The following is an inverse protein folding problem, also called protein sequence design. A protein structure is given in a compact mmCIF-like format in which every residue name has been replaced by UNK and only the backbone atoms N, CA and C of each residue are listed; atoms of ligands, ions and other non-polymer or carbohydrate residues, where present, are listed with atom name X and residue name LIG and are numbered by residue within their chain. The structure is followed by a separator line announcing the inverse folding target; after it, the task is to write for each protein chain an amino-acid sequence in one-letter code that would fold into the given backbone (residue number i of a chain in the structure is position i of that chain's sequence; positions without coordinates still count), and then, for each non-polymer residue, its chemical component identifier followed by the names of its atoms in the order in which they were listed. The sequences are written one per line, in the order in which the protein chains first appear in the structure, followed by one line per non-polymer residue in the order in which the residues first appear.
data_IF_603964571017
#
_entry.id   IF_603964571017
#
_cell.length_a   1.000
_cell.length_b   1.000
_cell.length_c   1.000
_cell.angle_alpha   90.00
_cell.angle_beta   90.00
_cell.angle_gamma   90.00
#
_symmetry.space_group_name_H-M   'P 1'
#
loop_
_entity.id
_entity.type
_entity.pdbx_description
1 polymer ?
#
# COMPACT_ATOMS: atom_id res chain seq x y z
N UNK A 1 -8.73 13.04 35.14
CA UNK A 1 -9.74 11.24 34.59
C UNK A 1 -8.26 11.36 34.09
N UNK A 2 -8.02 11.53 32.94
CA UNK A 2 -7.23 10.87 31.92
C UNK A 2 -5.56 10.51 32.65
N UNK A 3 -5.17 11.48 33.43
CA UNK A 3 -3.91 11.54 33.68
C UNK A 3 -4.16 10.05 35.57
N UNK A 4 -5.28 10.19 36.23
CA UNK A 4 -5.80 8.93 37.48
C UNK A 4 -5.60 7.58 36.31
N UNK A 5 -6.10 7.36 35.35
CA UNK A 5 -6.54 5.95 34.49
C UNK A 5 -4.76 5.98 34.02
N UNK A 6 -4.06 7.01 33.53
CA UNK A 6 -2.84 6.68 32.80
C UNK A 6 -1.63 5.98 34.51
N UNK A 7 -1.90 6.82 35.47
CA UNK A 7 -1.42 6.29 36.51
C UNK A 7 -1.83 4.96 36.70
N UNK A 8 -3.04 4.95 36.76
CA UNK A 8 -3.40 3.40 37.80
C UNK A 8 -2.81 2.25 36.53
N UNK A 9 -2.85 2.59 35.17
CA UNK A 9 -2.05 1.49 34.35
C UNK A 9 -0.55 1.96 34.46
N UNK A 10 -0.08 2.84 34.33
CA UNK A 10 1.54 2.73 35.02
C UNK A 10 1.95 1.56 35.79
N UNK A 11 0.63 1.74 37.29
CA UNK A 11 1.04 1.04 38.21
C UNK A 11 0.56 -0.70 38.80
N UNK A 12 0.17 -0.66 37.71
CA UNK A 12 -0.67 -2.33 37.21
C UNK A 12 -1.82 -2.47 38.16
N UNK A 13 -2.45 -1.52 38.32
CA UNK A 13 -3.77 -1.39 38.79
C UNK A 13 -4.65 -1.55 37.91
N UNK A 14 -5.05 -1.17 36.61
CA UNK A 14 -5.49 -1.37 35.89
C UNK A 14 -4.86 -2.79 34.54
N UNK A 15 -5.54 -2.53 33.32
CA UNK A 15 -5.60 -3.27 32.18
C UNK A 15 -5.37 -1.93 30.99
N UNK A 16 -4.55 -2.46 30.22
CA UNK A 16 -4.60 -2.03 28.73
C UNK A 16 -5.73 -1.12 28.30
N UNK A 17 -6.96 -1.90 28.39
CA UNK A 17 -8.24 -1.91 27.85
C UNK A 17 -8.92 -0.79 28.23
N UNK A 18 -8.93 0.00 29.37
CA UNK A 18 -9.16 1.33 30.16
C UNK A 18 -8.87 2.68 29.02
N UNK A 19 -7.28 1.77 28.58
CA UNK A 19 -6.61 3.61 27.58
C UNK A 19 -7.35 3.71 26.59
N UNK A 20 -8.16 2.78 25.87
CA UNK A 20 -8.57 2.30 24.46
C UNK A 20 -9.90 3.45 24.43
N UNK A 21 -10.94 4.21 25.10
CA UNK A 21 -11.44 4.86 24.76
C UNK A 21 -10.56 6.14 25.24
N UNK A 22 -10.10 6.46 26.09
CA UNK A 22 -9.28 7.50 26.43
C UNK A 22 -7.96 7.90 25.15
N UNK A 23 -7.87 7.16 24.06
CA UNK A 23 -6.59 7.34 23.01
C UNK A 23 -6.78 8.36 22.31
N UNK A 24 -7.61 9.39 22.36
CA UNK A 24 -7.69 11.03 21.61
C UNK A 24 -7.33 11.75 22.34
N UNK A 25 -7.55 11.48 23.84
CA UNK A 25 -7.08 12.55 24.90
C UNK A 25 -5.67 12.33 25.15
N UNK A 26 -5.05 11.36 25.08
CA UNK A 26 -3.95 10.43 25.60
C UNK A 26 -2.55 11.14 24.20
N UNK A 27 -3.23 10.73 22.76
CA UNK A 27 -2.41 11.28 21.97
C UNK A 27 -1.89 12.69 21.55
N UNK A 28 -0.58 13.04 21.45
CA UNK A 28 0.36 13.89 21.64
C UNK A 28 0.01 15.09 20.31
N UNK A 29 -0.16 16.23 20.19
CA UNK A 29 -0.35 16.97 18.76
C UNK A 29 0.55 17.42 18.33
N UNK A 30 1.85 17.09 19.03
CA UNK A 30 3.32 17.51 18.64
C UNK A 30 4.58 16.26 18.05
N UNK A 31 5.01 16.08 17.33
CA UNK A 31 5.72 15.13 16.59
C UNK A 31 6.85 14.92 17.35
N UNK A 32 7.49 16.43 18.49
CA UNK A 32 8.74 16.43 19.18
C UNK A 32 7.80 15.84 20.91
N UNK A 33 7.04 15.76 20.79
CA UNK A 33 6.34 14.84 22.03
C UNK A 33 6.87 13.20 22.14
N UNK A 34 7.96 13.85 22.90
CA UNK A 34 8.45 12.34 23.11
C UNK A 34 10.58 12.19 23.54
N UNK A 35 10.94 13.92 23.29
CA UNK A 35 12.16 13.86 23.76
C UNK A 35 12.48 13.85 25.23
N UNK A 36 11.91 14.15 25.81
CA UNK A 36 11.81 13.65 27.37
C UNK A 36 11.42 12.53 27.68
N UNK A 37 10.03 12.34 27.50
CA UNK A 37 9.56 10.63 27.35
C UNK A 37 11.09 9.93 27.45
N UNK A 38 11.58 10.05 25.73
CA UNK A 38 13.17 8.61 25.71
C UNK A 38 13.96 8.72 26.59
N UNK A 39 14.36 10.40 27.39
CA UNK A 39 15.23 10.28 28.44
C UNK A 39 14.76 9.70 29.92
N UNK A 40 13.75 10.19 30.36
CA UNK A 40 13.41 9.28 30.90
C UNK A 40 13.82 7.96 31.22
N UNK A 41 12.51 7.27 29.99
CA UNK A 41 12.47 5.66 29.38
C UNK A 41 14.04 4.72 29.38
N UNK A 42 14.79 5.49 28.81
CA UNK A 42 16.28 5.24 28.85
C UNK A 42 16.96 5.46 30.10
N UNK A 43 17.00 6.27 31.52
CA UNK A 43 17.30 6.22 32.56
C UNK A 43 16.52 5.05 33.27
N UNK A 44 15.65 4.97 33.41
CA UNK A 44 14.75 3.67 33.80
C UNK A 44 15.25 2.36 33.51
N UNK A 45 15.35 2.42 32.30
CA UNK A 45 15.97 1.11 31.89
C UNK A 45 17.05 0.75 32.12
N UNK A 46 18.31 1.94 32.17
CA UNK A 46 19.50 1.86 32.83
C UNK A 46 19.37 1.45 34.22
N UNK A 47 18.71 2.10 35.35
CA UNK A 47 18.80 1.47 36.60
C UNK A 47 18.03 0.14 36.66
N UNK A 48 16.82 0.09 36.01
CA UNK A 48 15.47 -0.75 36.33
C UNK A 48 15.79 -2.18 35.27
N UNK A 49 16.20 -2.08 34.13
CA UNK A 49 15.70 -2.71 32.91
C UNK A 49 14.20 -2.68 32.83
N UNK A 50 14.44 -4.04 31.77
CA UNK A 50 12.92 -4.12 31.06
C UNK A 50 11.79 -4.62 31.69
N UNK A 51 11.62 -4.03 32.72
CA UNK A 51 10.24 -4.58 33.93
C UNK A 51 8.80 -4.68 33.08
N UNK A 52 8.12 -4.59 34.17
CA UNK A 52 6.54 -4.30 34.04
C UNK A 52 6.63 -3.32 33.42
N UNK A 53 6.89 -2.29 34.54
CA UNK A 53 6.43 -0.44 34.20
C UNK A 53 7.38 -0.47 33.12
N UNK A 54 8.60 -0.59 32.69
CA UNK A 54 9.08 0.16 31.33
C UNK A 54 8.06 -0.65 30.25
N UNK A 55 7.78 -1.94 30.15
CA UNK A 55 6.61 -2.24 29.12
C UNK A 55 5.54 -1.86 29.10
N UNK A 56 5.00 -1.66 29.79
CA UNK A 56 3.73 0.01 30.19
C UNK A 56 4.09 1.35 29.73
N UNK A 57 5.11 1.75 30.06
CA UNK A 57 5.89 2.93 29.35
C UNK A 57 5.95 3.13 27.52
N UNK A 58 6.30 1.75 27.27
CA UNK A 58 5.91 1.56 25.36
C UNK A 58 4.47 1.23 24.97
N UNK A 59 3.83 1.30 25.94
CA UNK A 59 2.44 0.90 25.54
C UNK A 59 1.88 2.63 24.98
N UNK A 60 1.89 3.21 26.19
CA UNK A 60 1.84 4.55 26.46
C UNK A 60 2.16 5.39 25.05
N UNK A 61 3.38 5.07 24.85
CA UNK A 61 3.75 5.55 23.71
C UNK A 61 3.47 5.19 22.62
N UNK A 62 3.51 3.94 22.20
CA UNK A 62 2.28 3.71 20.82
C UNK A 62 0.92 4.01 20.96
N UNK A 63 0.06 4.12 22.33
CA UNK A 63 -1.29 4.82 22.62
C UNK A 63 -1.39 6.29 22.40
N UNK A 64 0.04 7.23 22.34
CA UNK A 64 0.65 8.54 21.91
C UNK A 64 0.48 8.81 20.39
N UNK A 65 1.18 7.95 19.73
CA UNK A 65 1.06 7.70 18.74
C UNK A 65 3.01 8.13 18.35
N UNK A 66 4.13 7.89 19.44
CA UNK A 66 5.23 8.41 19.34
C UNK A 66 5.96 7.12 18.74
N UNK A 67 5.70 7.99 17.50
CA UNK A 67 6.67 7.12 16.51
C UNK A 67 8.56 7.52 16.53
N UNK A 68 8.93 9.46 17.25
CA UNK A 68 10.23 9.19 17.15
C UNK A 68 10.58 8.26 18.63
N UNK A 69 9.85 8.39 19.80
CA UNK A 69 10.25 7.37 21.07
C UNK A 69 10.67 5.66 20.43
N UNK A 70 9.67 5.34 19.39
CA UNK A 70 10.30 3.97 18.87
C UNK A 70 11.39 3.77 18.03
N UNK A 71 11.59 5.13 17.16
CA UNK A 71 12.74 5.15 16.12
C UNK A 71 14.26 5.42 17.35
N UNK A 72 13.83 6.08 18.21
CA UNK A 72 15.26 6.33 19.12
C UNK A 72 15.75 5.54 19.83
N UNK A 73 14.53 4.16 20.82
CA UNK A 73 15.29 3.03 20.65
C UNK A 73 15.63 1.94 20.05
N UNK A 74 15.30 2.24 18.71
CA UNK A 74 15.56 1.11 17.75
C UNK A 74 17.59 1.50 16.96
N UNK A 75 17.38 2.81 17.15
CA UNK A 75 18.54 3.65 15.85
C UNK A 75 19.32 4.47 16.88
N UNK A 76 19.34 4.77 17.98
CA UNK A 76 20.46 5.49 18.80
C UNK A 76 21.40 4.05 19.04
N UNK A 77 21.29 2.92 18.99
CA UNK A 77 22.26 2.14 19.73
C UNK A 77 22.76 1.18 18.30
N UNK A 78 22.91 1.64 16.84
CA UNK A 78 22.76 0.65 16.31
C UNK A 78 21.88 0.14 15.96
N UNK A 79 20.90 -0.15 14.83
CA UNK A 79 19.81 -1.17 15.07
C UNK A 79 20.18 -2.57 15.04
N UNK A 80 19.33 -2.94 15.98
CA UNK A 80 19.40 -4.44 17.00
C UNK A 80 18.26 -4.15 16.40
N UNK A 81 18.32 -5.99 15.35
CA UNK A 81 17.51 -6.50 15.23
C UNK A 81 16.33 -7.52 16.22
N UNK A 82 17.02 -7.85 17.55
CA UNK A 82 16.88 -8.45 18.66
C UNK A 82 15.64 -7.07 19.23
N UNK A 83 15.99 -6.17 19.25
CA UNK A 83 15.28 -5.14 20.33
C UNK A 83 14.10 -4.78 19.38
N UNK A 84 13.50 -5.14 18.17
CA UNK A 84 12.62 -5.18 17.44
C UNK A 84 11.39 -6.26 18.27
N UNK A 85 12.08 -7.34 18.19
CA UNK A 85 11.33 -8.32 19.11
C UNK A 85 11.32 -7.92 20.55
N UNK A 86 12.14 -7.96 21.00
CA UNK A 86 12.16 -7.11 22.69
C UNK A 86 10.92 -6.27 23.24
N UNK A 87 10.80 -5.16 22.08
CA UNK A 87 9.61 -4.15 22.13
C UNK A 87 8.60 -5.26 21.66
N UNK A 88 7.96 -5.72 20.99
CA UNK A 88 6.97 -6.38 20.21
C UNK A 88 6.38 -7.86 21.87
N UNK A 89 7.73 -8.53 21.84
CA UNK A 89 6.86 -9.58 23.10
C UNK A 89 6.57 -8.66 24.51
N UNK A 90 7.23 -7.13 24.50
CA UNK A 90 7.11 -6.10 25.48
C UNK A 90 5.62 -5.94 25.44
N UNK A 91 5.15 -5.19 24.85
CA UNK A 91 4.10 -4.86 24.43
C UNK A 91 2.58 -6.29 24.12
N UNK A 92 3.01 -7.03 23.31
CA UNK A 92 2.20 -8.48 23.61
C UNK A 92 1.90 -8.83 25.19
N UNK A 93 3.20 -8.56 26.05
CA UNK A 93 2.63 -9.23 27.61
C UNK A 93 2.15 -8.71 28.18
N UNK A 94 1.83 -6.83 27.96
CA UNK A 94 1.08 -5.95 28.58
C UNK A 94 -0.45 -6.10 28.00
N UNK A 95 -0.35 -7.26 26.95
CA UNK A 95 -1.83 -7.20 26.38
C UNK A 95 -2.14 -6.52 25.29
N UNK A 96 -1.78 -5.53 24.54
CA UNK A 96 -1.75 -5.04 23.24
C UNK A 96 -2.66 -5.23 22.34
N UNK A 97 -3.73 -5.24 22.05
CA UNK A 97 -4.18 -6.10 21.18
C UNK A 97 -3.61 -6.23 20.05
N UNK A 98 -4.28 -6.87 18.74
CA UNK A 98 -3.82 -7.14 16.99
C UNK A 98 -3.66 -5.67 16.11
N UNK A 99 -4.70 -5.15 16.25
CA UNK A 99 -4.43 -3.32 15.72
C UNK A 99 -3.51 -2.33 16.52
N UNK A 100 -3.43 -2.47 17.51
CA UNK A 100 -2.37 -1.74 17.84
C UNK A 100 -1.25 -1.99 17.78
N UNK A 101 -0.84 -3.19 18.24
CA UNK A 101 0.64 -3.95 17.43
C UNK A 101 0.91 -3.80 15.97
N UNK A 102 -0.03 -3.73 15.02
CA UNK A 102 0.12 -3.57 13.45
C UNK A 102 0.22 -2.26 13.93
N UNK A 103 -0.40 -1.11 14.32
CA UNK A 103 -0.41 0.57 14.14
C UNK A 103 1.32 0.54 14.62
N UNK A 104 1.88 -0.15 15.72
CA UNK A 104 2.87 -0.15 16.01
C UNK A 104 3.84 -0.69 15.31
N UNK A 105 3.76 -1.68 14.29
CA UNK A 105 4.83 -2.13 13.11
C UNK A 105 4.71 -0.89 12.03
N UNK A 106 3.56 -0.44 11.65
CA UNK A 106 3.42 0.87 10.80
C UNK A 106 4.42 1.80 11.11
N UNK A 107 3.70 2.16 12.47
CA UNK A 107 4.74 3.28 12.94
C UNK A 107 6.39 3.55 12.98
N UNK A 108 6.99 2.18 12.87
CA UNK A 108 8.53 2.00 12.99
C UNK A 108 8.16 2.13 11.67
N UNK A 109 8.31 1.01 10.61
CA UNK A 109 7.96 1.35 9.13
C UNK A 109 8.09 2.36 8.73
N UNK A 110 7.27 4.09 8.94
CA UNK A 110 7.45 4.90 8.83
C UNK A 110 8.84 5.93 9.47
N UNK A 111 9.08 5.14 10.69
CA UNK A 111 10.01 6.11 11.49
C UNK A 111 11.28 5.63 10.67
N UNK A 112 11.67 4.49 10.27
CA UNK A 112 12.89 4.08 9.54
C UNK A 112 12.73 4.06 7.91
N UNK A 113 12.11 4.91 7.66
CA UNK A 113 11.42 4.92 6.38
C UNK A 113 12.88 5.32 5.31
N UNK A 114 13.74 4.32 4.44
CA UNK A 114 14.84 4.73 3.81
C UNK A 114 16.03 3.43 4.38
N UNK A 115 16.63 2.73 3.76
CA UNK A 115 18.32 2.84 4.18
C UNK A 115 18.09 1.49 4.69
N UNK A 116 19.64 1.59 5.20
CA UNK A 116 19.99 -0.29 5.17
C UNK A 116 19.25 -1.20 6.41
N UNK A 117 18.39 0.01 7.30
CA UNK A 117 17.67 -1.12 8.49
C UNK A 117 16.39 -1.07 8.49
N UNK A 118 15.76 -0.76 6.89
CA UNK A 118 14.56 -0.53 6.25
C UNK A 118 14.23 -1.97 6.06
N UNK A 119 14.66 -2.64 5.57
CA UNK A 119 15.13 -3.80 5.09
C UNK A 119 15.03 -5.08 6.12
N UNK A 120 15.87 -5.00 7.41
CA UNK A 120 16.11 -5.56 8.23
C UNK A 120 14.93 -5.53 9.32
N UNK A 121 14.33 -4.19 9.82
CA UNK A 121 13.21 -3.86 10.28
C UNK A 121 12.03 -5.02 10.03
N UNK A 122 11.77 -5.20 8.54
CA UNK A 122 10.83 -5.45 7.57
C UNK A 122 11.15 -7.08 7.84
N UNK A 123 11.88 -7.81 7.67
CA UNK A 123 12.16 -9.12 7.69
C UNK A 123 11.95 -9.88 9.25
N UNK A 124 12.24 -8.74 10.65
CA UNK A 124 11.65 -9.18 12.08
C UNK A 124 10.82 -8.65 11.40
N UNK A 125 9.43 -7.99 11.87
CA UNK A 125 8.38 -7.98 11.67
C UNK A 125 7.58 -8.91 11.04
N UNK A 126 8.05 -9.58 9.74
CA UNK A 126 7.34 -10.45 9.14
C UNK A 126 7.70 -11.69 9.83
N UNK A 127 8.41 -12.43 10.18
CA UNK A 127 8.96 -12.92 11.55
C UNK A 127 7.43 -12.92 12.71
N UNK A 128 8.08 -11.86 13.18
CA UNK A 128 6.84 -11.62 14.00
C UNK A 128 5.05 -11.62 14.53
N UNK A 129 5.27 -11.31 13.15
CA UNK A 129 3.24 -10.86 12.65
C UNK A 129 3.06 -12.87 12.16
N UNK A 130 4.29 -13.47 11.59
CA UNK A 130 3.87 -14.37 11.02
C UNK A 130 3.47 -15.24 12.10
N UNK A 131 4.37 -15.27 13.73
CA UNK A 131 3.85 -16.27 14.55
C UNK A 131 2.73 -15.95 15.33
N UNK A 132 2.06 -14.56 15.23
CA UNK A 132 1.00 -14.00 15.56
C UNK A 132 0.05 -14.24 14.61
N UNK A 133 0.12 -14.87 13.75
CA UNK A 133 -0.74 -15.04 12.73
C UNK A 133 -0.77 -16.88 13.03
N UNK A 134 -0.08 -17.37 13.64
CA UNK A 134 -0.16 -19.06 14.01
C UNK A 134 -1.07 -19.10 14.98
N UNK A 135 -1.10 -18.28 16.38
CA UNK A 135 -1.49 -18.01 17.14
C UNK A 135 -2.78 -17.54 17.67
N UNK A 136 -3.22 -16.35 16.61
CA UNK A 136 -4.25 -14.99 16.72
C UNK A 136 -4.46 -14.85 15.50
N UNK A 137 -4.86 -16.09 14.61
CA UNK A 137 -5.02 -15.63 12.77
C UNK A 137 -6.44 -14.50 12.89
N UNK A 138 -7.14 -14.78 13.30
CA UNK A 138 -8.48 -13.99 13.93
C UNK A 138 -9.28 -12.77 13.81
N UNK A 139 -8.05 -12.56 14.92
CA UNK A 139 -7.65 -10.77 15.57
C UNK A 139 -6.66 -10.28 14.92
N UNK A 140 -5.85 -11.24 13.76
CA UNK A 140 -5.16 -10.15 12.79
C UNK A 140 -5.62 -9.71 11.61
N UNK A 141 -6.27 -10.77 11.15
CA UNK A 141 -6.71 -10.68 9.70
C UNK A 141 -8.33 -9.24 9.83
N UNK A 142 -8.81 -9.56 11.21
CA UNK A 142 -9.50 -8.44 11.55
C UNK A 142 -8.73 -6.92 11.81
N UNK A 143 -7.40 -6.80 12.43
CA UNK A 143 -6.86 -5.67 12.51
C UNK A 143 -6.23 -5.42 11.40
N UNK A 144 -5.77 -6.08 10.29
CA UNK A 144 -5.82 -6.19 9.12
C UNK A 144 -6.81 -5.35 8.16
N UNK A 145 -8.11 -6.26 8.60
CA UNK A 145 -9.32 -5.39 7.88
C UNK A 145 -9.71 -3.87 8.07
N UNK A 146 -9.09 -3.67 8.95
CA UNK A 146 -9.65 -2.35 9.73
C UNK A 146 -8.33 -1.09 9.50
N UNK A 147 -7.31 -1.53 9.02
CA UNK A 147 -6.09 -0.81 8.75
C UNK A 147 -5.91 0.49 7.31
N UNK A 148 -5.17 1.42 7.49
CA UNK A 148 -5.02 1.74 6.38
C UNK A 148 -4.17 1.02 5.00
N UNK A 149 -4.18 1.71 4.10
CA UNK A 149 -3.55 1.23 2.98
C UNK A 149 -2.06 0.35 3.16
N UNK A 150 -1.06 1.13 3.51
CA UNK A 150 -0.01 0.32 3.87
C UNK A 150 -0.28 -0.76 5.57
N UNK A 151 -1.04 -0.59 5.87
CA UNK A 151 -1.38 -1.53 6.78
C UNK A 151 -1.91 -2.74 5.98
N UNK A 152 -2.86 -3.03 5.11
CA UNK A 152 -3.78 -3.57 4.03
C UNK A 152 -1.98 -4.09 3.49
N UNK A 153 -1.40 -3.50 3.24
CA UNK A 153 -0.37 -3.81 2.45
C UNK A 153 0.81 -5.09 2.86
N UNK A 154 0.80 -4.51 4.49
CA UNK A 154 1.66 -5.39 4.93
C UNK A 154 0.53 -6.59 5.27
N UNK A 155 -0.13 -6.32 5.53
CA UNK A 155 -1.22 -7.76 5.58
C UNK A 155 -1.40 -8.66 4.82
N UNK A 156 -1.56 -8.02 3.32
CA UNK A 156 -1.40 -9.06 2.60
C UNK A 156 -0.30 -10.27 2.44
N UNK A 157 1.03 -9.71 2.99
CA UNK A 157 2.24 -10.08 2.16
C UNK A 157 1.92 -10.83 3.87
N UNK A 158 1.82 -10.72 4.91
CA UNK A 158 2.12 -11.66 6.13
C UNK A 158 1.22 -13.22 5.74
N UNK A 159 -0.60 -12.20 5.63
CA UNK A 159 -1.36 -13.90 4.94
C UNK A 159 -0.26 -14.60 3.80
N UNK A 160 0.41 -14.14 3.03
CA UNK A 160 1.03 -14.29 1.85
C UNK A 160 2.20 -15.20 2.27
N UNK A 161 2.71 -15.42 3.43
CA UNK A 161 3.85 -16.68 3.69
C UNK A 161 2.70 -17.57 4.19
N UNK A 162 1.68 -17.84 4.63
CA UNK A 162 1.07 -19.24 4.09
C UNK A 162 -0.24 -19.01 3.44
N UNK A 163 -0.21 -18.81 2.07
CA UNK A 163 -0.85 -18.43 1.12
C UNK A 163 -2.21 -19.04 0.88
N UNK A 164 -1.84 -20.72 1.12
CA UNK A 164 -2.98 -21.76 0.69
C UNK A 164 -3.95 -21.52 1.75
N UNK A 165 -3.79 -21.76 2.85
CA UNK A 165 -4.38 -21.63 4.49
C UNK A 165 -4.95 -19.95 3.92
N UNK A 166 -4.23 -19.21 3.84
CA UNK A 166 -4.92 -17.44 3.62
C UNK A 166 -5.48 -17.19 2.30
N UNK A 167 -5.54 -18.39 1.73
CA UNK A 167 -6.31 -18.37 -0.02
C UNK A 167 -7.65 -17.24 -0.22
N UNK A 168 -8.47 -17.57 0.60
CA UNK A 168 -10.11 -16.79 1.07
C UNK A 168 -9.65 -15.36 1.28
N UNK A 169 -9.07 -15.16 2.45
CA UNK A 169 -8.76 -14.11 2.87
C UNK A 169 -8.18 -13.08 1.69
N UNK A 170 -6.96 -13.58 0.90
CA UNK A 170 -6.17 -12.99 0.35
C UNK A 170 -7.01 -12.30 -0.71
N UNK A 171 -8.27 -13.43 -1.52
CA UNK A 171 -8.82 -12.96 -2.59
C UNK A 171 -9.57 -12.12 -2.21
N UNK A 172 -10.21 -11.72 -0.96
CA UNK A 172 -10.94 -10.16 -0.78
C UNK A 172 -10.46 -9.32 -1.27
N UNK A 173 -9.23 -8.97 -1.07
CA UNK A 173 -8.36 -8.16 -1.72
C UNK A 173 -8.39 -7.78 -3.24
N UNK A 174 -9.33 -8.30 -3.30
CA UNK A 174 -9.36 -7.91 -4.65
C UNK A 174 -10.46 -6.66 -5.28
N UNK A 175 -11.30 -6.79 -4.43
CA UNK A 175 -12.21 -5.82 -4.26
C UNK A 175 -12.17 -4.14 -3.46
N UNK A 176 -10.54 -4.38 -2.90
CA UNK A 176 -9.95 -3.31 -2.08
C UNK A 176 -10.34 -1.90 -2.80
N UNK A 177 -10.60 -1.20 -2.11
CA UNK A 177 -10.61 0.49 -2.98
C UNK A 177 -9.34 1.20 -3.02
N UNK A 178 -8.41 0.88 -2.03
CA UNK A 178 -6.90 1.48 -2.53
C UNK A 178 -6.29 0.59 -3.60
N UNK A 179 -5.66 1.42 -4.93
CA UNK A 179 -4.93 1.56 -5.60
C UNK A 179 -3.33 0.31 -5.32
N UNK A 180 -3.02 1.09 -4.56
CA UNK A 180 -1.56 0.35 -3.71
C UNK A 180 -2.17 -0.80 -3.21
N UNK A 181 -3.21 -1.18 -2.32
CA UNK A 181 -3.19 -2.48 -1.94
C UNK A 181 -3.77 -3.72 -3.47
N UNK A 182 -4.53 -3.10 -3.92
CA UNK A 182 -4.70 -3.89 -5.36
C UNK A 182 -3.31 -4.59 -6.18
N UNK A 183 -2.28 -3.09 -6.07
CA UNK A 183 -0.93 -3.65 -6.96
C UNK A 183 -0.16 -4.83 -6.13
N UNK A 184 0.03 -4.52 -4.84
CA UNK A 184 0.11 -5.76 -3.44
C UNK A 184 -0.23 -6.92 -4.22
N UNK A 185 -1.61 -7.03 -4.26
CA UNK A 185 -2.54 -7.92 -4.70
C UNK A 185 -2.16 -8.49 -5.76
N UNK A 186 -2.25 -7.86 -6.46
CA UNK A 186 -1.55 -8.09 -8.03
C UNK A 186 0.10 -8.91 -8.25
N UNK A 187 0.75 -8.28 -7.25
CA UNK A 187 2.02 -9.20 -7.09
C UNK A 187 1.84 -10.51 -6.35
N UNK A 188 1.06 -10.68 -5.68
CA UNK A 188 0.89 -11.95 -5.21
C UNK A 188 0.32 -12.70 -5.98
N UNK A 189 -0.32 -12.36 -6.71
CA UNK A 189 -1.29 -13.58 -7.64
C UNK A 189 -0.76 -13.55 -8.87
N UNK A 190 0.29 -13.07 -9.15
CA UNK A 190 1.47 -13.44 -10.52
C UNK A 190 2.42 -14.76 -9.77
N UNK A 191 2.61 -14.45 -8.71
CA UNK A 191 3.54 -15.42 -8.26
C UNK A 191 2.79 -16.91 -8.06
N UNK A 192 1.38 -16.61 -8.14
CA UNK A 192 0.64 -17.99 -7.60
C UNK A 192 -0.20 -18.64 -8.62
N UNK A 193 0.65 -19.44 -9.26
CA UNK A 193 0.07 -19.72 -11.00
C UNK A 193 -1.19 -20.81 -10.34
N UNK A 194 -1.05 -21.28 -8.81
CA UNK A 194 -1.55 -22.46 -9.00
C UNK A 194 -3.63 -21.93 -8.21
N UNK A 195 -3.36 -20.79 -8.23
CA UNK A 195 -4.37 -19.73 -8.39
C UNK A 195 -5.08 -19.79 -9.61
N UNK A 196 -5.09 -20.56 -10.84
CA UNK A 196 -5.32 -20.08 -11.83
C UNK A 196 -6.70 -20.05 -12.10
N UNK A 197 -7.61 -20.89 -11.42
CA UNK A 197 -9.24 -20.90 -11.42
C UNK A 197 -9.59 -19.49 -10.91
N UNK A 198 -9.65 -19.34 -10.01
CA UNK A 198 -9.70 -18.10 -9.03
C UNK A 198 -9.35 -16.69 -9.77
N UNK A 199 -8.16 -16.96 -10.42
CA UNK A 199 -8.07 -15.69 -11.22
C UNK A 199 -9.25 -15.51 -12.86
N UNK A 200 -9.14 -16.87 -13.49
CA UNK A 200 -9.98 -16.59 -14.14
C UNK A 200 -11.43 -16.28 -14.06
N UNK A 201 -11.91 -16.90 -12.76
CA UNK A 201 -13.37 -16.27 -12.33
C UNK A 201 -13.08 -14.75 -12.25
N UNK A 202 -11.85 -13.88 -11.67
CA UNK A 202 -12.57 -12.58 -11.80
C UNK A 202 -12.12 -12.12 -12.75
N UNK A 203 -12.64 -12.41 -14.14
CA UNK A 203 -12.52 -11.79 -15.54
C UNK A 203 -14.02 -11.89 -15.38
N UNK A 204 -15.02 -12.76 -15.17
CA UNK A 204 -16.41 -12.27 -15.26
C UNK A 204 -17.22 -11.80 -13.94
N UNK A 205 -16.54 -11.01 -13.26
CA UNK A 205 -16.91 -10.26 -12.30
C UNK A 205 -17.40 -9.03 -12.89
N UNK A 206 -18.04 -8.14 -12.04
CA UNK A 206 -19.01 -6.93 -12.48
C UNK A 206 -17.99 -5.60 -12.24
N UNK A 207 -17.25 -5.59 -11.25
CA UNK A 207 -15.83 -4.70 -11.56
C UNK A 207 -14.61 -4.82 -12.41
N UNK A 208 -14.61 -3.60 -12.78
CA UNK A 208 -13.51 -3.70 -13.94
C UNK A 208 -12.23 -3.52 -13.46
N UNK A 209 -12.11 -3.44 -12.38
CA UNK A 209 -10.76 -3.49 -11.52
C UNK A 209 -10.73 -4.59 -11.27
N UNK A 210 -11.22 -5.66 -10.96
CA UNK A 210 -10.70 -7.19 -10.73
C UNK A 210 -10.79 -7.67 -12.13
N UNK A 211 -11.64 -7.28 -13.01
CA UNK A 211 -11.39 -7.69 -14.35
C UNK A 211 -9.66 -7.41 -14.77
N UNK A 212 -9.63 -6.18 -14.15
CA UNK A 212 -7.82 -5.79 -15.06
C UNK A 212 -6.99 -6.73 -14.18
N UNK A 213 -6.87 -6.67 -13.01
CA UNK A 213 -6.26 -7.72 -11.83
C UNK A 213 -6.50 -8.98 -12.44
N UNK A 214 -7.33 -9.46 -13.02
CA UNK A 214 -6.88 -11.09 -14.05
C UNK A 214 -6.31 -11.02 -15.03
N UNK A 215 -6.37 -10.45 -16.03
CA UNK A 215 -6.25 -9.56 -17.38
C UNK A 215 -4.94 -9.12 -16.98
N UNK A 216 -4.35 -8.85 -16.25
CA UNK A 216 -2.82 -8.26 -15.62
C UNK A 216 -2.07 -9.49 -15.72
N UNK A 217 -2.34 -10.81 -14.78
CA UNK A 217 -2.18 -11.72 -14.20
C UNK A 217 -2.01 -12.53 -15.10
N UNK A 218 -2.99 -13.10 -16.04
CA UNK A 218 -2.69 -14.00 -16.90
C UNK A 218 -1.75 -13.52 -17.94
N UNK A 219 -1.56 -12.54 -18.42
CA UNK A 219 -0.83 -11.70 -19.41
C UNK A 219 0.44 -12.00 -19.03
N UNK A 220 1.07 -11.99 -17.47
CA UNK A 220 2.09 -12.24 -16.89
C UNK A 220 2.09 -13.88 -17.10
N UNK A 221 1.46 -14.55 -16.71
CA UNK A 221 1.71 -16.14 -16.50
C UNK A 221 1.77 -16.76 -17.64
N UNK A 222 0.93 -16.20 -19.18
CA UNK A 222 1.68 -17.06 -20.49
C UNK A 222 0.30 -16.29 -21.28
N UNK A 223 0.72 -15.25 -22.27
CA UNK A 223 -0.36 -14.29 -22.75
C UNK A 223 -0.80 -15.17 -23.95
N UNK A 224 0.09 -16.32 -25.02
CA UNK A 224 -0.45 -17.49 -25.74
C UNK A 224 -1.50 -18.56 -25.34
N UNK A 225 -1.11 -18.91 -24.27
CA UNK A 225 -1.60 -20.15 -23.75
C UNK A 225 -3.21 -19.83 -22.94
N UNK A 226 -3.51 -18.34 -22.94
CA UNK A 226 -4.59 -17.76 -22.27
C UNK A 226 -5.30 -17.05 -23.33
N UNK A 227 -4.98 -17.13 -24.65
CA UNK A 227 -5.44 -16.02 -26.01
C UNK A 227 -6.79 -16.34 -25.67
N UNK A 228 -7.21 -17.41 -25.93
CA UNK A 228 -9.10 -18.15 -26.53
C UNK A 228 -9.90 -17.16 -24.96
N UNK A 229 -9.11 -17.71 -23.63
CA UNK A 229 -9.46 -17.12 -22.50
C UNK A 229 -9.82 -14.97 -22.71
N UNK A 230 -8.72 -14.85 -23.38
CA UNK A 230 -8.46 -13.27 -23.10
C UNK A 230 -9.40 -12.89 -24.47
N UNK A 231 -9.40 -13.19 -25.74
CA UNK A 231 -10.23 -13.35 -26.39
C UNK A 231 -11.80 -12.80 -26.18
N UNK A 232 -12.34 -13.80 -25.73
CA UNK A 232 -13.77 -13.87 -24.77
C UNK A 232 -14.30 -12.61 -24.25
N UNK A 233 -12.97 -12.48 -23.29
CA UNK A 233 -12.61 -11.31 -22.33
C UNK A 233 -13.01 -9.85 -23.05
N UNK A 234 -12.40 -10.04 -24.30
CA UNK A 234 -12.09 -8.78 -25.27
C UNK A 234 -13.66 -8.51 -25.73
N UNK A 235 -14.30 -9.72 -26.15
CA UNK A 235 -15.37 -9.38 -26.71
C UNK A 235 -16.84 -8.83 -25.47
N UNK A 236 -16.38 -9.46 -24.47
CA UNK A 236 -17.36 -8.72 -23.56
C UNK A 236 -17.21 -7.58 -22.99
N UNK A 237 -16.00 -7.35 -23.31
CA UNK A 237 -15.53 -5.67 -22.38
C UNK A 237 -16.32 -4.50 -22.54
N UNK A 238 -16.67 -3.84 -21.44
CA UNK A 238 -17.44 -2.82 -22.10
C UNK A 238 -16.91 -1.62 -21.43
N UNK A 239 -15.74 -2.12 -20.38
CA UNK A 239 -15.17 -0.81 -19.82
C UNK A 239 -13.93 -0.60 -20.90
N UNK A 240 -13.65 1.12 -21.45
CA UNK A 240 -12.80 1.12 -22.49
C UNK A 240 -11.56 1.03 -21.86
N UNK A 241 -11.07 1.52 -20.33
CA UNK A 241 -9.48 1.27 -20.13
C UNK A 241 -9.37 -0.13 -19.83
N UNK A 242 -9.75 -1.57 -19.46
CA UNK A 242 -10.05 -2.42 -19.66
C UNK A 242 -10.29 -2.90 -20.81
N UNK A 243 -10.26 -2.14 -21.82
CA UNK A 243 -10.66 -3.21 -23.15
C UNK A 243 -9.11 -2.73 -23.92
N UNK A 244 -8.58 -1.67 -23.76
CA UNK A 244 -7.45 -0.63 -23.78
C UNK A 244 -6.11 -1.54 -23.70
N UNK A 245 -5.83 -2.71 -22.70
CA UNK A 245 -5.05 -3.38 -22.22
C UNK A 245 -4.84 -4.82 -23.04
N UNK A 246 -6.44 -5.24 -23.75
CA UNK A 246 -6.65 -6.63 -24.33
C UNK A 246 -6.22 -5.50 -25.91
N UNK A 247 -6.83 -4.56 -26.24
CA UNK A 247 -6.51 -4.03 -27.72
C UNK A 247 -5.08 -4.27 -28.36
N UNK A 248 -4.35 -4.07 -27.58
CA UNK A 248 -2.71 -4.30 -27.72
C UNK A 248 -2.03 -6.00 -28.37
N UNK A 249 -3.11 -6.67 -27.83
CA UNK A 249 -3.00 -8.16 -27.53
C UNK A 249 -3.67 -8.45 -29.09
N UNK A 250 -4.86 -8.16 -29.28
CA UNK A 250 -5.50 -8.35 -30.01
C UNK A 250 -5.56 -7.20 -31.67
N UNK A 251 -4.84 -6.48 -31.74
CA UNK A 251 -4.37 -5.60 -32.43
C UNK A 251 -3.25 -6.47 -33.51
N UNK A 252 -2.59 -7.56 -33.07
CA UNK A 252 -1.92 -7.18 -34.00
C UNK A 252 -1.83 -8.53 -34.84
N UNK A 253 -2.54 -9.05 -34.40
CA UNK A 253 -3.43 -10.64 -35.00
C UNK A 253 -4.42 -10.11 -36.36
N UNK A 254 -4.52 -8.80 -37.12
CA UNK A 254 -5.84 -8.98 -37.60
C UNK A 254 -6.00 -7.60 -38.22
N UNK A 255 -5.22 -6.61 -37.86
CA UNK A 255 -5.23 -4.99 -38.83
C UNK A 255 -3.90 -4.28 -38.67
N UNK A 256 -3.11 -4.35 -40.08
CA UNK A 256 -2.36 -3.22 -40.07
C UNK A 256 -3.06 -2.14 -39.04
N UNK A 257 -2.25 -1.02 -38.77
CA UNK A 257 -2.67 -0.62 -37.75
C UNK A 257 -3.56 0.26 -38.67
N UNK A 258 -5.05 0.62 -37.88
CA UNK A 258 -5.89 1.26 -38.48
C UNK A 258 -4.98 3.23 -37.96
N UNK A 259 -4.40 3.36 -38.77
CA UNK A 259 -4.23 4.83 -38.63
C UNK A 259 -4.76 5.75 -38.30
N UNK A 260 -4.43 6.18 -36.65
CA UNK A 260 -5.18 6.85 -35.66
C UNK A 260 -5.38 8.34 -36.62
N UNK A 261 -6.52 8.71 -37.28
CA UNK A 261 -6.32 9.86 -37.94
C UNK A 261 -5.61 10.84 -37.26
N UNK A 262 -5.11 11.90 -37.31
CA UNK A 262 -4.88 13.14 -36.83
C UNK A 262 -5.84 14.12 -36.16
N UNK A 263 -6.79 14.02 -36.54
CA UNK A 263 -8.50 14.19 -36.15
C UNK A 263 -8.83 13.23 -34.76
N UNK A 264 -8.79 12.28 -34.43
CA UNK A 264 -8.95 11.62 -33.87
C UNK A 264 -8.13 11.67 -32.60
N UNK A 265 -6.78 11.34 -32.80
CA UNK A 265 -5.62 12.10 -31.70
C UNK A 265 -5.84 13.78 -31.15
N UNK A 266 -6.39 14.84 -32.11
CA UNK A 266 -6.62 15.98 -31.64
C UNK A 266 -7.94 16.04 -30.40
N UNK A 267 -8.74 14.90 -31.15
CA UNK A 267 -10.32 14.96 -30.15
C UNK A 267 -9.90 13.88 -29.11
N UNK A 268 -9.15 13.13 -29.15
CA UNK A 268 -8.73 12.44 -27.85
C UNK A 268 -7.81 13.57 -26.90
N UNK A 269 -6.91 14.26 -27.19
CA UNK A 269 -5.87 15.47 -26.44
C UNK A 269 -7.14 16.34 -26.00
N UNK A 270 -7.58 17.10 -27.07
CA UNK A 270 -9.01 18.04 -26.23
C UNK A 270 -9.56 17.28 -25.08
N UNK A 271 -9.86 16.25 -25.09
CA UNK A 271 -10.74 15.23 -24.24
C UNK A 271 -10.22 15.90 -22.64
N UNK A 272 -9.23 15.52 -23.06
CA UNK A 272 -7.77 15.79 -21.52
C UNK A 272 -7.48 17.29 -21.09
N UNK A 273 -7.70 18.39 -21.85
CA UNK A 273 -7.05 19.10 -21.74
C UNK A 273 -7.91 20.09 -20.96
N UNK A 274 -8.95 19.97 -20.82
CA UNK A 274 -9.89 21.09 -20.56
C UNK A 274 -9.75 21.51 -19.33
N UNK A 275 -9.21 21.04 -18.48
CA UNK A 275 -8.75 22.00 -16.91
C UNK A 275 -7.75 22.44 -16.56
N UNK A 276 -6.58 23.03 -17.57
CA UNK A 276 -5.71 24.30 -17.89
C UNK A 276 -6.09 24.65 -18.95
N UNK A 277 -6.28 26.27 -18.89
CA UNK A 277 -6.07 27.16 -20.16
C UNK A 277 -4.78 27.78 -20.07
N UNK A 278 -4.14 27.22 -20.83
CA UNK A 278 -2.37 27.39 -21.79
C UNK A 278 -2.55 28.08 -22.53
N UNK A 279 -2.96 28.94 -22.45
CA UNK A 279 -3.20 30.69 -23.76
C UNK A 279 -2.21 30.98 -24.61
N UNK A 280 -0.90 30.16 -23.61
CA UNK A 280 0.38 30.59 -24.75
C UNK A 280 0.64 29.04 -25.16
N UNK A 281 -0.02 28.08 -25.10
CA UNK A 281 0.69 27.17 -26.03
C UNK A 281 -0.53 27.50 -27.56
N UNK A 282 -1.64 28.53 -27.14
CA UNK A 282 -2.34 28.59 -28.61
C UNK A 282 -1.65 29.61 -29.07
N UNK A 283 -0.96 30.59 -28.52
CA UNK A 283 -0.93 31.50 -29.01
C UNK A 283 1.08 31.50 -29.69
N UNK A 284 1.63 30.37 -29.75
CA UNK A 284 2.96 29.84 -29.34
C UNK A 284 2.48 29.32 -31.15
N UNK A 285 3.25 30.16 -32.53
CA UNK A 285 3.65 29.86 -33.94
C UNK A 285 4.35 28.50 -33.78
N UNK A 286 4.32 27.62 -34.64
CA UNK A 286 5.34 26.63 -34.68
C UNK A 286 5.78 26.72 -35.77
N UNK A 287 7.20 26.33 -36.26
CA UNK A 287 7.66 26.60 -37.36
C UNK A 287 7.44 25.31 -38.06
N UNK A 288 7.38 25.40 -39.82
CA UNK A 288 6.98 24.31 -40.62
C UNK A 288 7.31 22.69 -39.89
N UNK A 289 6.64 22.07 -39.32
CA UNK A 289 7.27 20.56 -38.91
C UNK A 289 6.81 19.64 -40.52
N UNK A 290 7.31 18.97 -41.05
CA UNK A 290 6.82 18.47 -42.38
C UNK A 290 7.32 16.34 -41.39
N UNK A 291 5.69 15.86 -42.48
CA UNK A 291 5.95 14.50 -42.44
C UNK A 291 7.03 13.44 -43.02
N UNK A 292 6.99 12.51 -42.89
CA UNK A 292 7.68 12.07 -43.38
C UNK A 292 7.41 11.47 -45.33
N UNK A 293 6.50 11.74 -45.52
CA UNK A 293 5.59 11.91 -47.09
C UNK A 293 6.00 13.65 -47.59
N UNK A 294 6.35 14.12 -46.85
CA UNK A 294 6.64 15.77 -47.13
C UNK A 294 5.61 16.36 -47.24
N UNK A 295 4.82 16.33 -46.21
CA UNK A 295 3.29 17.23 -46.28
C UNK A 295 3.57 17.69 -45.05
N UNK A 296 3.20 18.91 -44.80
CA UNK A 296 3.59 19.95 -43.43
C UNK A 296 1.99 19.06 -42.56
N UNK A 297 2.62 18.92 -41.21
CA UNK A 297 1.53 18.60 -40.14
C UNK A 297 0.68 19.79 -39.97
N UNK A 298 -0.60 19.56 -39.81
CA UNK A 298 -1.54 20.63 -38.57
C UNK A 298 -1.25 20.94 -37.89
N UNK A 299 -1.20 22.69 -37.70
CA UNK A 299 -0.94 23.41 -36.24
C UNK A 299 -1.50 22.83 -35.09
N UNK A 300 -2.76 22.46 -35.75
CA UNK A 300 -3.75 21.58 -34.14
C UNK A 300 -3.06 20.40 -33.83
N UNK A 301 -2.78 19.71 -34.60
CA UNK A 301 -2.15 18.51 -34.29
C UNK A 301 -0.86 18.77 -33.20
N UNK A 302 0.14 20.09 -33.89
CA UNK A 302 1.15 20.23 -33.03
C UNK A 302 1.10 20.85 -31.73
N UNK A 303 0.12 22.06 -31.77
CA UNK A 303 -0.44 22.19 -30.38
C UNK A 303 -0.97 21.34 -29.35
N UNK A 304 -1.94 20.25 -29.87
CA UNK A 304 -2.22 18.94 -29.05
C UNK A 304 -1.10 18.23 -28.44
N UNK A 305 -0.31 17.84 -28.97
CA UNK A 305 0.94 17.43 -28.54
C UNK A 305 1.86 18.23 -27.36
N UNK A 306 1.79 19.52 -28.10
CA UNK A 306 2.41 20.46 -26.73
C UNK A 306 1.63 20.26 -25.50
N UNK A 307 0.18 20.58 -25.60
CA UNK A 307 -0.66 20.49 -24.54
C UNK A 307 -0.42 19.19 -23.55
N UNK A 308 -0.08 18.19 -24.18
CA UNK A 308 -0.54 16.33 -24.06
C UNK A 308 1.09 16.94 -22.84
N UNK A 309 2.22 17.31 -23.42
CA UNK A 309 3.76 17.48 -22.63
C UNK A 309 3.37 17.85 -21.55
N UNK A 310 2.78 19.15 -21.82
CA UNK A 310 2.52 20.03 -20.12
C UNK A 310 1.41 19.64 -19.57
N UNK A 311 0.62 18.68 -19.68
CA UNK A 311 -0.27 18.46 -18.67
C UNK A 311 0.48 16.90 -17.77
N UNK A 312 1.69 16.55 -18.33
CA UNK A 312 2.20 15.42 -17.53
C UNK A 312 2.78 15.57 -16.05
N UNK A 313 3.06 16.57 -16.20
CA UNK A 313 3.46 17.41 -14.30
C UNK A 313 2.62 17.89 -13.12
#
# INVERSE_FOLDING_TARGET
PVQGDIEAYLMGRSGVETLYPLKDQIRSGSRYAGIGEYQAVQQYMADYGKDAFYRRCLVLCVLRGSSYLLRRLLVDQDFKRSEVKVIFDGLYKEKLDMTHLLETAMMMCEAIYGGKWHDALMEELDKIFTDYAKEHRDALIEAFGQADAPGRCFGLRILNMDGETNRQEILRYSKDSSKQVRETFLDILKARREWETDVVALLASKKAAERELAIRTLLTWDEEGYRDVLQEAFDKEKNGKVRVLLEGLFAEAGSASAEVSQADLVKALHKGGKKRTLAWAYATPFSPVRRKDGQEAEEAYLQAILLCYTSMN
#
